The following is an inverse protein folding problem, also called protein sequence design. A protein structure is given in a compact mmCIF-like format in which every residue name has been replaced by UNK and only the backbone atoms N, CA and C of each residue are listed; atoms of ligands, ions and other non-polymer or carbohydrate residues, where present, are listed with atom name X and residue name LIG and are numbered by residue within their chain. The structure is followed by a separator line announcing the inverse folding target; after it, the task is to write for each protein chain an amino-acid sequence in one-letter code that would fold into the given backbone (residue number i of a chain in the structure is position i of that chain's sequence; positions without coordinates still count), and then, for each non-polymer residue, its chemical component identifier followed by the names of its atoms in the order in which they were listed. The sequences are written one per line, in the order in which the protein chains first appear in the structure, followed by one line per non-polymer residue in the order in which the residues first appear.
data_IF_738093581104
#
_entry.id   IF_738093581104
#
_cell.length_a   1.000
_cell.length_b   1.000
_cell.length_c   1.000
_cell.angle_alpha   90.00
_cell.angle_beta   90.00
_cell.angle_gamma   90.00
#
_symmetry.space_group_name_H-M   'P 1'
#
loop_
_entity.id
_entity.type
_entity.pdbx_description
1 polymer ?
#
# COMPACT_ATOMS: atom_id res chain seq x y z
N UNK A 1 7.16 39.64 11.79
CA UNK A 1 5.65 39.98 10.98
C UNK A 1 5.69 39.82 10.06
N UNK A 2 6.25 39.97 8.86
CA UNK A 2 6.27 40.13 7.42
C UNK A 2 6.56 39.05 6.61
N UNK A 3 7.91 38.46 7.43
CA UNK A 3 7.49 36.57 6.70
C UNK A 3 6.61 35.89 7.28
N UNK A 4 6.11 35.95 8.18
CA UNK A 4 4.61 34.90 8.99
C UNK A 4 3.64 35.35 8.23
N UNK A 5 3.46 36.09 8.08
CA UNK A 5 2.33 36.40 6.97
C UNK A 5 2.36 36.58 5.40
N UNK A 6 3.56 36.35 5.28
CA UNK A 6 4.09 35.66 3.50
C UNK A 6 3.87 33.85 3.79
N UNK A 7 4.33 33.12 4.93
CA UNK A 7 3.98 31.85 5.02
C UNK A 7 3.20 31.70 5.19
N UNK A 8 1.70 32.18 5.72
CA UNK A 8 0.82 31.95 6.29
C UNK A 8 -0.68 32.49 4.83
N UNK A 9 0.10 33.33 4.00
CA UNK A 9 -0.62 33.71 2.63
C UNK A 9 0.22 32.33 1.41
N UNK A 10 0.90 31.97 1.84
CA UNK A 10 1.56 30.77 1.09
C UNK A 10 0.99 29.29 1.32
N UNK A 11 0.63 29.20 2.41
CA UNK A 11 -0.31 28.04 3.06
C UNK A 11 -1.71 28.15 2.41
N UNK A 12 -2.65 29.50 2.37
CA UNK A 12 -3.79 29.74 2.05
C UNK A 12 -3.45 29.39 0.63
N UNK A 13 -2.56 29.77 -0.44
CA UNK A 13 -2.84 29.41 -1.63
C UNK A 13 -2.99 27.97 -2.15
N UNK A 14 -1.91 27.35 -1.32
CA UNK A 14 -1.66 25.74 -1.37
C UNK A 14 -3.23 25.37 -1.23
N UNK A 15 -4.10 25.71 -0.67
CA UNK A 15 -5.13 25.11 -0.02
C UNK A 15 -6.44 25.12 -1.25
N UNK A 16 -6.32 26.22 -2.34
CA UNK A 16 -7.45 26.74 -3.36
C UNK A 16 -7.78 25.21 -4.31
N UNK A 17 -6.55 24.67 -4.03
CA UNK A 17 -6.63 23.51 -5.31
C UNK A 17 -7.24 22.01 -4.94
N UNK A 18 -7.49 21.42 -3.63
CA UNK A 18 -8.09 20.72 -2.86
C UNK A 18 -9.07 20.08 -3.44
N UNK A 19 -9.13 18.81 -4.07
CA UNK A 19 -9.94 17.81 -4.51
C UNK A 19 -10.17 16.77 -3.13
N UNK A 20 -11.43 16.23 -2.79
CA UNK A 20 -11.71 15.33 -1.61
C UNK A 20 -11.89 14.04 -2.74
N UNK A 21 -11.60 12.99 -2.12
CA UNK A 21 -11.33 11.91 -2.04
C UNK A 21 -13.11 11.23 -2.36
N UNK A 22 -13.46 10.30 -3.85
CA UNK A 22 -14.76 9.82 -3.66
C UNK A 22 -15.08 8.41 -3.27
N UNK A 23 -16.33 8.39 -3.33
CA UNK A 23 -16.70 6.48 -3.23
C UNK A 23 -15.61 5.73 -4.17
N UNK A 24 -15.32 6.03 -4.84
CA UNK A 24 -14.77 5.13 -5.88
C UNK A 24 -13.28 4.89 -5.32
N UNK A 25 -12.52 5.86 -4.82
CA UNK A 25 -11.23 6.17 -4.31
C UNK A 25 -11.33 5.14 -3.47
N UNK A 26 -12.35 5.11 -2.38
CA UNK A 26 -12.58 4.61 -0.98
C UNK A 26 -12.61 3.27 -1.17
N UNK A 27 -13.63 2.44 -2.32
CA UNK A 27 -13.37 1.53 -2.58
C UNK A 27 -12.10 0.71 -2.92
N UNK A 28 -11.77 1.78 -4.13
CA UNK A 28 -10.04 1.23 -4.60
C UNK A 28 -8.98 0.72 -3.25
N UNK A 29 -9.28 1.79 -2.40
CA UNK A 29 -8.12 1.47 -1.17
C UNK A 29 -8.80 0.82 0.19
N UNK A 30 -9.93 0.28 -0.09
CA UNK A 30 -10.79 -0.65 1.09
C UNK A 30 -10.37 -1.99 0.46
N UNK A 31 -10.09 -2.66 -0.48
CA UNK A 31 -9.60 -3.80 -1.24
C UNK A 31 -8.29 -3.96 -1.01
N UNK A 32 -7.67 -4.76 -0.16
CA UNK A 32 -6.45 -5.11 0.15
C UNK A 32 -5.69 -6.65 -0.71
N UNK A 33 -4.96 -6.61 -1.82
CA UNK A 33 -4.59 -7.45 -2.35
C UNK A 33 -3.74 -8.10 -1.35
N UNK A 34 -3.64 -9.82 -1.41
CA UNK A 34 -2.31 -10.92 -0.83
C UNK A 34 -1.02 -10.52 -1.52
N UNK A 35 -0.38 -9.64 -0.93
CA UNK A 35 1.26 -9.49 -1.23
C UNK A 35 2.02 -9.93 -0.59
N UNK A 36 2.76 -10.55 -1.31
CA UNK A 36 4.13 -11.05 0.16
C UNK A 36 4.86 -11.88 -0.93
N UNK A 37 5.80 -12.77 -0.15
CA UNK A 37 6.76 -13.93 -0.63
C UNK A 37 5.87 -14.66 -1.36
N UNK A 38 6.07 -15.86 -2.23
CA UNK A 38 5.16 -17.09 -2.99
C UNK A 38 4.40 -18.00 -1.83
N UNK A 39 5.84 -17.80 -0.49
CA UNK A 39 4.47 -18.58 0.09
C UNK A 39 3.61 -18.27 0.83
N UNK A 40 3.49 -16.59 1.23
CA UNK A 40 2.67 -15.72 1.84
C UNK A 40 1.07 -15.55 0.77
N UNK A 41 1.66 -15.51 -0.51
CA UNK A 41 0.71 -15.22 -1.51
C UNK A 41 0.12 -17.11 -1.98
N UNK A 42 0.80 -17.76 -2.06
CA UNK A 42 0.04 -18.99 -2.05
C UNK A 42 -1.10 -19.57 -0.94
N UNK A 43 -0.33 -19.35 0.17
CA UNK A 43 -1.31 -19.36 1.34
C UNK A 43 -2.67 -18.39 1.18
N UNK A 44 -2.61 -17.51 0.36
CA UNK A 44 -4.08 -16.62 0.41
C UNK A 44 -4.06 -15.85 1.74
N UNK A 45 -1.80 -15.76 2.08
CA UNK A 45 -1.98 -14.54 3.06
C UNK A 45 -2.20 -14.93 4.47
N UNK A 46 -2.87 -16.48 4.59
CA UNK A 46 -2.77 -17.57 5.71
C UNK A 46 -1.07 -17.04 7.41
N UNK A 47 -0.52 -17.13 6.11
CA UNK A 47 1.00 -16.36 7.05
C UNK A 47 0.94 -15.33 7.95
N UNK A 48 0.34 -14.07 7.74
CA UNK A 48 -0.13 -13.11 8.53
C UNK A 48 -0.75 -13.31 10.01
N UNK A 49 -1.52 -14.03 9.95
CA UNK A 49 -1.57 -14.69 11.20
C UNK A 49 -1.03 -15.25 11.86
N UNK A 50 -0.14 -16.28 10.86
CA UNK A 50 0.67 -17.75 11.51
C UNK A 50 2.33 -17.31 11.91
N UNK A 51 2.69 -16.28 11.20
CA UNK A 51 4.04 -15.78 11.34
C UNK A 51 4.87 -16.45 10.92
N UNK A 52 6.54 -16.16 10.91
CA UNK A 52 7.38 -16.84 10.41
C UNK A 52 7.46 -16.62 8.66
N UNK A 53 7.02 -15.78 8.27
CA UNK A 53 6.99 -15.78 6.77
C UNK A 53 7.82 -14.16 6.87
N UNK A 54 8.76 -13.60 5.89
CA UNK A 54 9.22 -12.38 5.61
C UNK A 54 8.06 -11.38 5.44
N UNK A 55 6.92 -11.57 4.82
CA UNK A 55 5.53 -10.55 4.31
C UNK A 55 5.15 -10.28 5.98
N UNK A 56 5.14 -11.17 7.12
CA UNK A 56 4.47 -11.05 8.02
C UNK A 56 4.80 -9.38 8.84
N UNK A 57 5.91 -9.46 8.50
CA UNK A 57 6.78 -7.99 8.93
C UNK A 57 5.51 -6.72 8.92
N UNK A 58 5.02 -6.57 7.58
CA UNK A 58 4.42 -5.84 6.83
C UNK A 58 2.98 -5.63 7.64
N UNK A 59 2.57 -6.61 7.86
CA UNK A 59 1.15 -6.93 8.28
C UNK A 59 0.78 -7.55 9.54
N UNK A 60 1.63 -7.84 10.52
CA UNK A 60 1.54 -8.30 11.73
C UNK A 60 3.32 -8.63 12.50
N UNK A 61 3.83 -7.65 12.63
CA UNK A 61 5.08 -6.83 13.19
C UNK A 61 5.52 -8.37 14.20
N UNK A 62 4.82 -8.67 15.42
CA UNK A 62 4.93 -9.40 16.19
C UNK A 62 5.07 -11.12 15.60
N UNK A 63 4.49 -11.35 14.48
CA UNK A 63 4.90 -12.59 13.54
C UNK A 63 6.23 -12.72 13.21
N UNK A 64 7.35 -11.69 13.42
CA UNK A 64 8.81 -12.13 13.38
C UNK A 64 9.41 -12.44 14.82
N UNK A 65 8.65 -12.92 15.83
CA UNK A 65 8.89 -13.54 17.01
C UNK A 65 9.17 -15.01 16.89
N UNK A 66 8.25 -15.40 15.83
CA UNK A 66 8.25 -16.56 15.18
C UNK A 66 9.14 -17.37 14.43
N UNK A 67 10.06 -16.34 14.11
CA UNK A 67 11.48 -17.09 13.33
C UNK A 67 12.49 -17.68 14.42
N UNK A 68 12.39 -18.86 13.82
CA UNK A 68 13.77 -19.61 14.86
C UNK A 68 15.06 -19.34 14.64
N UNK A 69 15.59 -18.83 13.41
CA UNK A 69 16.99 -18.87 13.19
C UNK A 69 16.78 -17.26 11.64
N UNK A 70 18.11 -17.31 11.55
CA UNK A 70 18.02 -16.44 10.68
C UNK A 70 17.44 -16.44 9.15
N UNK A 71 17.05 -15.62 8.44
CA UNK A 71 16.72 -16.38 7.26
C UNK A 71 16.69 -14.97 5.99
N UNK A 72 17.18 -15.51 5.01
CA UNK A 72 17.42 -14.43 3.83
C UNK A 72 16.37 -14.79 2.60
N UNK A 73 15.91 -14.32 2.02
CA UNK A 73 14.68 -14.31 1.19
C UNK A 73 14.44 -13.87 0.20
N UNK A 74 14.68 -14.31 -1.56
CA UNK A 74 14.37 -13.64 -2.61
C UNK A 74 13.24 -14.50 -3.34
N UNK A 75 12.20 -13.27 -3.58
CA UNK A 75 11.33 -13.69 -3.97
C UNK A 75 10.51 -13.14 -5.54
N UNK A 76 11.03 -13.27 -6.38
CA UNK A 76 10.51 -12.77 -7.24
C UNK A 76 8.55 -12.33 -8.03
N UNK A 77 8.24 -11.65 -8.23
CA UNK A 77 6.78 -11.70 -8.64
C UNK A 77 6.56 -10.92 -9.68
N UNK A 78 5.56 -11.56 -10.90
CA UNK A 78 5.65 -11.52 -12.21
C UNK A 78 3.98 -10.99 -12.53
N UNK A 79 3.55 -10.22 -12.67
CA UNK A 79 2.18 -9.57 -12.87
C UNK A 79 1.95 -8.90 -14.06
N UNK A 80 0.80 -9.39 -15.36
CA UNK A 80 1.00 -9.41 -16.41
C UNK A 80 -0.38 -8.60 -16.61
N UNK A 81 -0.58 -7.36 -16.90
CA UNK A 81 -1.72 -7.18 -16.80
C UNK A 81 -2.07 -6.38 -18.23
N UNK A 82 -3.11 -6.17 -18.80
CA UNK A 82 -3.84 -5.53 -20.19
C UNK A 82 -4.54 -4.49 -20.15
N UNK A 83 -4.36 -3.47 -20.01
CA UNK A 83 -5.66 -2.40 -19.77
C UNK A 83 -5.76 -1.47 -21.41
N UNK A 84 -6.88 -1.77 -21.28
CA UNK A 84 -7.61 -1.31 -22.42
C UNK A 84 -8.12 -0.06 -22.24
N UNK A 85 -8.19 1.37 -22.48
CA UNK A 85 -9.17 2.37 -22.15
C UNK A 85 -9.23 3.37 -23.14
N UNK A 86 -10.65 3.51 -23.39
CA UNK A 86 -11.50 4.21 -24.00
C UNK A 86 -12.07 5.26 -23.49
N UNK A 87 -11.87 6.68 -24.23
CA UNK A 87 -12.14 8.18 -24.20
C UNK A 87 -13.49 7.81 -24.60
N UNK A 88 -14.83 7.91 -23.40
CA UNK A 88 -16.16 8.16 -23.54
C UNK A 88 -16.57 7.19 -24.46
N UNK A 89 -16.26 5.98 -24.33
CA UNK A 89 -16.33 4.61 -24.79
C UNK A 89 -16.38 4.59 -26.27
N UNK A 90 -15.80 5.66 -26.92
CA UNK A 90 -14.98 5.38 -28.77
C UNK A 90 -13.47 4.93 -28.39
#
# INVERSE_FOLDING_TARGET
MKKLNFITAIVVLLTLQLEAQNEVDALRYSTTSVVGTARYTAMGGAFGALGADFSTLSSNPAGIGLYKSSEFTITPSLYIGSTNSTYMGM
#
